data_IF_442784137498
#
_entry.id   IF_442784137498
#
_cell.length_a   1.000
_cell.length_b   1.000
_cell.length_c   1.000
_cell.angle_alpha   90.00
_cell.angle_beta   90.00
_cell.angle_gamma   90.00
#
_symmetry.space_group_name_H-M   'P 1'
#
loop_
_entity.id
_entity.type
_entity.pdbx_description
1 polymer ?
#
# COMPACT_ATOMS: atom_id res chain seq x y z
N UNK A 1 25.74 -23.13 -79.28
CA UNK A 1 26.54 -24.24 -79.03
C UNK A 1 27.15 -23.92 -77.18
N UNK A 2 26.76 -24.67 -76.60
CA UNK A 2 27.25 -24.40 -74.96
C UNK A 2 26.89 -23.16 -73.72
N UNK A 3 25.91 -23.68 -72.85
CA UNK A 3 26.25 -23.90 -71.95
C UNK A 3 27.70 -22.84 -70.88
N UNK A 4 27.44 -22.60 -69.75
CA UNK A 4 26.90 -22.76 -68.57
C UNK A 4 26.48 -21.45 -67.69
N UNK A 5 25.55 -21.99 -66.83
CA UNK A 5 25.32 -21.32 -65.88
C UNK A 5 26.41 -21.16 -64.09
N UNK A 6 26.02 -20.54 -63.35
CA UNK A 6 26.30 -20.59 -62.29
C UNK A 6 26.17 -19.53 -61.36
N UNK A 7 24.89 -19.33 -61.34
CA UNK A 7 24.60 -18.65 -59.76
C UNK A 7 25.29 -19.13 -58.64
N UNK A 8 26.03 -18.02 -57.19
CA UNK A 8 26.49 -18.27 -56.41
C UNK A 8 24.86 -18.11 -55.35
N UNK A 9 24.90 -18.91 -54.81
CA UNK A 9 23.70 -18.94 -53.72
C UNK A 9 24.88 -18.34 -52.06
N UNK A 10 24.13 -17.10 -52.25
CA UNK A 10 24.03 -16.95 -50.44
C UNK A 10 22.91 -17.53 -49.67
N UNK A 11 23.87 -18.05 -48.77
CA UNK A 11 22.28 -19.00 -48.08
C UNK A 11 21.73 -18.14 -46.96
N UNK A 12 20.81 -18.06 -46.88
CA UNK A 12 19.63 -17.28 -45.85
C UNK A 12 20.22 -17.57 -44.42
N UNK A 13 21.23 -16.74 -44.02
CA UNK A 13 21.51 -16.50 -42.22
C UNK A 13 20.64 -17.27 -41.46
N UNK A 14 20.21 -17.90 -41.07
CA UNK A 14 19.66 -18.08 -39.76
C UNK A 14 19.18 -17.08 -39.09
N UNK A 15 17.90 -16.89 -39.06
CA UNK A 15 17.85 -15.87 -38.03
C UNK A 15 18.06 -15.89 -36.68
N UNK A 16 19.21 -16.02 -35.82
CA UNK A 16 19.28 -16.54 -34.76
C UNK A 16 18.15 -16.01 -33.69
N UNK A 17 17.37 -17.18 -33.29
CA UNK A 17 16.13 -16.93 -32.19
C UNK A 17 16.69 -16.06 -31.12
N UNK A 18 16.70 -14.61 -30.85
CA UNK A 18 16.72 -14.60 -29.76
C UNK A 18 16.00 -14.97 -28.50
N UNK A 19 15.98 -15.85 -27.98
CA UNK A 19 15.10 -15.88 -26.65
C UNK A 19 15.03 -15.07 -26.13
N UNK A 20 14.02 -14.26 -26.54
CA UNK A 20 13.50 -12.96 -25.88
C UNK A 20 12.97 -13.45 -24.62
N UNK A 21 13.11 -12.86 -23.32
CA UNK A 21 12.78 -13.15 -22.33
C UNK A 21 10.88 -13.14 -22.43
N UNK A 22 10.23 -14.36 -21.58
CA UNK A 22 9.37 -14.37 -21.89
C UNK A 22 8.34 -12.85 -21.20
N UNK A 23 7.98 -12.02 -21.58
CA UNK A 23 7.73 -10.99 -20.50
C UNK A 23 6.49 -10.98 -20.37
N UNK A 24 5.55 -10.60 -19.36
CA UNK A 24 4.46 -10.72 -18.67
C UNK A 24 4.24 -9.57 -17.52
N UNK A 25 3.14 -8.47 -17.76
CA UNK A 25 2.87 -7.62 -16.91
C UNK A 25 1.61 -7.84 -16.18
N UNK A 26 1.94 -7.93 -14.97
CA UNK A 26 0.73 -8.02 -14.30
C UNK A 26 0.86 -6.96 -13.15
N UNK A 27 -0.70 -6.56 -12.37
CA UNK A 27 -0.74 -5.81 -11.47
C UNK A 27 -1.44 -6.37 -10.16
N UNK A 28 -1.17 -6.55 -9.08
CA UNK A 28 -1.62 -7.20 -7.96
C UNK A 28 -2.50 -6.63 -6.69
N UNK A 29 -3.38 -6.20 -6.21
CA UNK A 29 -3.29 -5.05 -5.58
C UNK A 29 -3.83 -6.02 -4.11
N UNK A 30 -3.17 -5.61 -3.44
CA UNK A 30 -3.30 -6.97 -1.65
C UNK A 30 -4.89 -6.52 -0.98
N UNK A 31 -5.45 -7.17 -0.77
CA UNK A 31 -6.51 -6.86 0.61
C UNK A 31 -5.95 -7.43 1.74
N UNK A 32 -6.65 -7.08 2.94
CA UNK A 32 -6.50 -7.63 4.24
C UNK A 32 -6.07 -6.50 5.40
N UNK A 33 -5.36 -6.86 6.69
CA UNK A 33 -4.86 -5.80 7.31
C UNK A 33 -3.37 -5.60 6.41
N UNK A 34 -2.65 -4.37 7.05
CA UNK A 34 -1.76 -3.95 6.13
C UNK A 34 -0.39 -5.16 5.97
N UNK A 35 0.38 -5.72 6.56
CA UNK A 35 1.17 -7.25 6.18
C UNK A 35 0.44 -7.71 5.55
N UNK A 36 -0.79 -8.36 5.68
CA UNK A 36 -1.44 -9.03 4.91
C UNK A 36 -1.63 -8.87 3.38
N UNK A 37 -1.90 -7.72 3.11
CA UNK A 37 -2.37 -7.83 1.79
C UNK A 37 -1.04 -7.56 1.32
N UNK A 38 0.12 -7.03 1.21
CA UNK A 38 1.66 -7.15 0.86
C UNK A 38 1.90 -8.24 0.74
N UNK A 39 2.17 -9.55 1.93
CA UNK A 39 2.25 -10.59 1.29
C UNK A 39 1.35 -11.20 0.42
N UNK A 40 0.10 -11.44 0.09
CA UNK A 40 -0.73 -11.73 -0.84
C UNK A 40 -0.26 -11.32 -2.03
N UNK A 41 -0.22 -10.07 -2.39
CA UNK A 41 -0.12 -9.33 -3.63
C UNK A 41 2.19 -9.93 -3.95
N UNK A 42 3.12 -10.19 -3.25
CA UNK A 42 3.97 -10.57 -3.70
C UNK A 42 3.91 -11.96 -4.02
N UNK A 43 3.31 -13.05 -3.22
CA UNK A 43 3.06 -14.29 -3.70
C UNK A 43 2.56 -14.45 -5.02
N UNK A 44 1.37 -13.46 -5.47
CA UNK A 44 0.49 -13.52 -6.55
C UNK A 44 1.72 -13.77 -7.52
N UNK A 45 2.49 -12.27 -7.58
CA UNK A 45 4.29 -11.86 -8.77
C UNK A 45 4.49 -12.83 -8.61
N UNK A 46 5.02 -13.55 -7.32
CA UNK A 46 6.16 -14.52 -7.52
C UNK A 46 5.64 -16.16 -8.19
N UNK A 47 4.63 -16.09 -7.70
CA UNK A 47 3.97 -17.76 -7.96
C UNK A 47 3.87 -17.04 -9.81
N UNK A 48 3.19 -16.10 -10.47
CA UNK A 48 3.39 -15.95 -11.96
C UNK A 48 4.73 -15.55 -12.48
N UNK A 49 5.97 -15.21 -11.59
CA UNK A 49 7.08 -15.18 -12.48
C UNK A 49 7.51 -17.42 -12.50
N UNK A 50 7.22 -17.48 -11.49
CA UNK A 50 7.55 -19.15 -11.43
C UNK A 50 6.56 -19.79 -12.32
N UNK A 51 5.67 -19.41 -13.01
CA UNK A 51 4.47 -20.03 -14.07
C UNK A 51 5.08 -19.58 -15.12
N UNK A 52 5.57 -18.49 -15.17
CA UNK A 52 6.61 -17.99 -16.33
C UNK A 52 8.13 -18.71 -17.02
N UNK A 53 8.67 -19.42 -16.06
CA UNK A 53 9.62 -19.80 -16.23
C UNK A 53 9.79 -20.94 -17.55
N UNK A 54 8.42 -21.28 -17.74
CA UNK A 54 8.08 -22.58 -18.73
C UNK A 54 7.77 -22.00 -19.76
N UNK A 55 7.35 -20.54 -19.55
CA UNK A 55 6.45 -19.35 -20.45
C UNK A 55 5.36 -19.91 -20.51
N UNK A 56 4.68 -19.04 -20.46
CA UNK A 56 2.73 -19.13 -21.00
C UNK A 56 3.09 -19.37 -22.66
N UNK A 57 2.39 -20.32 -22.67
CA UNK A 57 1.88 -21.13 -24.34
C UNK A 57 0.94 -20.92 -24.88
N UNK A 58 -0.36 -21.43 -23.91
CA UNK A 58 -1.71 -20.68 -23.99
C UNK A 58 -2.40 -20.60 -23.26
N UNK A 59 -3.86 -20.38 -23.28
CA UNK A 59 -4.84 -19.68 -22.39
C UNK A 59 -4.66 -20.68 -21.11
N UNK A 60 -4.63 -21.83 -21.02
CA UNK A 60 -4.66 -22.70 -20.17
C UNK A 60 -3.75 -22.61 -18.94
N UNK A 61 -2.24 -22.00 -19.84
CA UNK A 61 -1.25 -21.99 -19.22
C UNK A 61 -0.96 -20.61 -18.27
N UNK A 62 -1.73 -19.55 -18.17
CA UNK A 62 -2.04 -18.42 -18.03
C UNK A 62 -3.12 -19.36 -16.41
N UNK A 63 -4.16 -19.56 -17.14
CA UNK A 63 -4.97 -20.17 -15.94
C UNK A 63 -4.69 -20.68 -14.89
N UNK A 64 -3.63 -21.98 -14.93
CA UNK A 64 -2.78 -22.77 -14.28
C UNK A 64 -2.30 -21.34 -13.32
N UNK A 65 -1.35 -20.70 -13.72
CA UNK A 65 -0.21 -20.00 -13.46
C UNK A 65 -0.92 -18.84 -12.14
N UNK A 66 -2.56 -18.70 -12.60
CA UNK A 66 -3.49 -17.99 -11.82
C UNK A 66 -3.98 -18.90 -10.62
N UNK A 67 -4.28 -20.12 -10.78
CA UNK A 67 -4.96 -20.86 -10.02
C UNK A 67 -3.57 -21.25 -8.78
N UNK A 68 -2.46 -21.71 -9.65
CA UNK A 68 -1.10 -21.51 -8.96
C UNK A 68 -0.44 -20.61 -7.64
N UNK A 69 -1.22 -19.21 -8.02
CA UNK A 69 -1.28 -18.81 -7.47
C UNK A 69 -1.59 -18.33 -6.30
N UNK A 70 -3.31 -18.34 -6.72
CA UNK A 70 -4.49 -18.35 -5.55
C UNK A 70 -4.22 -19.68 -4.44
N UNK A 71 -3.48 -20.78 -4.88
CA UNK A 71 -3.21 -21.80 -3.89
C UNK A 71 -2.07 -21.65 -2.84
N UNK A 72 -0.83 -20.82 -3.95
CA UNK A 72 -0.46 -20.36 -2.57
C UNK A 72 -0.55 -19.44 -1.65
N UNK A 73 -1.62 -18.74 -1.99
CA UNK A 73 -2.15 -17.27 -1.20
C UNK A 73 -2.46 -18.41 -0.05
N UNK A 74 -3.69 -18.98 -0.33
CA UNK A 74 -4.85 -19.73 0.42
C UNK A 74 -3.40 -20.41 1.28
N UNK A 75 -2.83 -21.72 0.99
CA UNK A 75 -2.19 -22.25 2.04
C UNK A 75 -1.18 -21.12 2.83
N UNK A 76 -1.15 -19.80 2.47
CA UNK A 76 -0.52 -18.87 3.74
C UNK A 76 -1.40 -18.32 4.12
N UNK A 77 -2.58 -18.29 3.91
CA UNK A 77 -3.54 -17.46 4.89
C UNK A 77 -3.64 -18.35 5.80
N UNK A 78 -3.99 -19.98 5.74
CA UNK A 78 -4.42 -21.08 6.76
C UNK A 78 -3.59 -21.54 7.97
N UNK A 79 -2.14 -20.99 7.33
CA UNK A 79 -0.86 -20.95 8.24
C UNK A 79 -0.83 -20.19 9.74
N UNK A 80 -0.87 -18.95 9.68
CA UNK A 80 -0.73 -18.05 10.46
C UNK A 80 -2.21 -17.09 11.01
N UNK A 81 -2.26 -16.53 12.42
CA UNK A 81 -3.65 -16.05 12.76
C UNK A 81 -3.59 -14.54 12.03
N UNK A 82 -2.44 -13.94 11.74
CA UNK A 82 -2.04 -12.46 11.21
C UNK A 82 -2.36 -12.26 9.62
N UNK A 83 -2.56 -13.59 9.26
CA UNK A 83 -2.79 -13.66 7.87
C UNK A 83 -3.96 -14.51 7.34
N UNK A 84 -4.78 -14.52 8.28
CA UNK A 84 -6.47 -14.73 8.29
C UNK A 84 -7.62 -13.75 7.07
N UNK A 85 -7.77 -14.19 6.04
CA UNK A 85 -8.39 -13.37 5.65
C UNK A 85 -8.05 -12.75 4.06
N UNK A 86 -6.70 -13.49 4.17
CA UNK A 86 -5.25 -12.44 3.26
C UNK A 86 -5.90 -12.64 1.81
N UNK A 87 -6.10 -11.56 1.00
CA UNK A 87 -6.29 -11.68 -0.39
C UNK A 87 -5.58 -10.82 -1.11
N UNK A 88 -5.74 -10.97 -2.62
CA UNK A 88 -5.25 -10.13 -3.43
C UNK A 88 -5.36 -10.25 -4.68
N UNK A 89 -6.03 -9.02 -5.68
CA UNK A 89 -6.71 -8.60 -7.13
C UNK A 89 -5.41 -9.37 -7.81
N UNK A 90 -5.59 -9.55 -9.20
CA UNK A 90 -4.54 -9.90 -10.01
C UNK A 90 -5.25 -9.34 -11.80
N UNK A 91 -4.68 -8.79 -12.34
CA UNK A 91 -4.69 -7.89 -13.91
C UNK A 91 -3.43 -7.88 -14.48
N UNK A 92 -3.55 -8.91 -15.49
CA UNK A 92 -1.97 -9.09 -16.60
C UNK A 92 -2.78 -8.90 -17.94
N UNK A 93 -1.66 -8.54 -18.66
CA UNK A 93 -1.61 -8.99 -20.10
C UNK A 93 -0.25 -9.62 -20.29
N UNK A 94 -0.49 -10.71 -21.19
CA UNK A 94 0.49 -11.96 -21.43
C UNK A 94 0.58 -12.11 -23.20
N UNK A 95 2.31 -11.97 -23.46
CA UNK A 95 1.86 -12.13 -25.48
C UNK A 95 2.54 -13.66 -24.92
N UNK A 96 1.48 -14.22 -26.20
CA UNK A 96 1.74 -15.68 -26.41
C UNK A 96 2.24 -15.95 -27.45
N UNK A 97 3.64 -16.80 -27.69
CA UNK A 97 4.33 -17.51 -28.88
C UNK A 97 3.10 -17.85 -29.95
N UNK A 98 3.58 -16.77 -31.05
CA UNK A 98 2.68 -17.77 -32.52
C UNK A 98 3.22 -18.53 -33.26
N UNK A 99 2.51 -19.33 -33.39
CA UNK A 99 2.86 -20.83 -34.23
C UNK A 99 2.69 -20.64 -35.43
N UNK A 100 3.75 -20.67 -36.39
CA UNK A 100 3.38 -20.97 -37.54
C UNK A 100 3.33 -19.65 -38.21
N UNK A 101 2.51 -19.61 -39.00
CA UNK A 101 1.89 -18.14 -39.73
C UNK A 101 0.95 -17.29 -39.19
N UNK A 102 0.32 -18.21 -37.67
CA UNK A 102 -0.67 -17.24 -36.42
C UNK A 102 -0.36 -15.77 -36.40
N UNK A 103 -1.48 -14.98 -36.41
CA UNK A 103 -1.07 -13.68 -35.98
C UNK A 103 -0.70 -14.04 -34.46
N UNK A 104 0.25 -12.89 -34.14
CA UNK A 104 0.31 -12.96 -32.60
C UNK A 104 -0.99 -12.23 -31.90
N UNK A 105 -0.75 -13.04 -30.89
CA UNK A 105 -2.16 -12.36 -29.70
C UNK A 105 -1.53 -12.66 -28.08
N UNK A 106 -2.44 -11.49 -27.34
CA UNK A 106 -2.04 -11.08 -26.12
C UNK A 106 -3.10 -11.61 -25.48
N UNK A 107 -2.93 -12.53 -24.09
CA UNK A 107 -3.85 -12.50 -23.26
C UNK A 107 -4.12 -11.84 -22.31
N UNK A 108 -5.28 -11.47 -22.06
CA UNK A 108 -5.39 -10.28 -20.56
C UNK A 108 -6.39 -11.32 -20.09
N UNK A 109 -6.04 -10.88 -18.43
CA UNK A 109 -6.71 -11.92 -17.16
C UNK A 109 -7.09 -11.00 -16.27
N UNK A 110 -8.19 -11.40 -15.35
CA UNK A 110 -8.68 -11.00 -14.61
C UNK A 110 -9.23 -11.73 -13.38
N UNK A 111 -8.60 -11.20 -12.45
CA UNK A 111 -9.37 -11.23 -10.85
C UNK A 111 -9.95 -10.27 -10.07
N UNK A 112 -10.73 -9.64 -9.52
CA UNK A 112 -11.00 -8.52 -8.75
C UNK A 112 -11.22 -7.40 -9.67
N UNK A 113 -11.18 -6.16 -9.13
CA UNK A 113 -11.57 -5.08 -9.43
C UNK A 113 -10.45 -3.95 -10.41
N UNK A 114 -8.79 -4.50 -9.80
CA UNK A 114 -7.50 -4.10 -10.86
C UNK A 114 -8.46 -4.54 -11.98
N UNK A 115 -7.64 -3.00 -12.98
CA UNK A 115 -8.29 -3.17 -14.89
C UNK A 115 -7.17 -3.20 -15.49
N UNK A 116 -7.69 -3.71 -16.73
CA UNK A 116 -6.67 -3.82 -18.35
C UNK A 116 -7.33 -2.85 -19.29
N UNK A 117 -6.90 -1.94 -19.41
CA UNK A 117 -7.52 -1.18 -20.87
C UNK A 117 -6.48 -1.61 -22.17
N UNK A 118 -7.15 -1.01 -23.24
CA UNK A 118 -6.33 -0.79 -24.84
C UNK A 118 -7.09 0.03 -25.51
N UNK A 119 -5.77 0.40 -25.73
CA UNK A 119 -5.95 2.04 -26.48
C UNK A 119 -5.07 1.65 -27.76
N UNK A 120 -6.75 1.13 -29.04
CA UNK A 120 -6.33 1.01 -30.32
C UNK A 120 -7.49 2.14 -31.21
N UNK A 121 -6.50 2.85 -32.35
CA UNK A 121 -7.20 3.23 -33.07
C UNK A 121 -7.92 4.58 -32.47
N UNK A 122 -7.94 5.09 -32.00
CA UNK A 122 -8.19 6.08 -30.95
C UNK A 122 -9.08 6.10 -29.68
N UNK A 123 -9.54 5.08 -29.80
CA UNK A 123 -10.23 4.51 -28.94
C UNK A 123 -9.88 3.73 -27.85
N UNK A 124 -9.95 3.88 -26.21
CA UNK A 124 -9.91 3.76 -25.25
C UNK A 124 -11.31 2.53 -25.01
N UNK A 125 -10.94 1.06 -24.88
CA UNK A 125 -11.80 0.16 -23.96
C UNK A 125 -11.10 -0.59 -23.08
N UNK A 126 -12.04 -0.77 -21.86
CA UNK A 126 -11.40 -1.51 -21.20
C UNK A 126 -12.28 -2.96 -21.23
N UNK A 127 -11.03 -3.97 -21.49
CA UNK A 127 -10.90 -5.16 -21.35
C UNK A 127 -11.22 -6.36 -20.48
N UNK A 128 -10.89 -5.82 -19.20
CA UNK A 128 -11.26 -6.80 -18.53
C UNK A 128 -12.86 -6.23 -17.38
N UNK A 129 -13.47 -7.18 -16.91
CA UNK A 129 -14.66 -7.11 -16.08
C UNK A 129 -14.54 -6.86 -14.79
N UNK A 130 -14.63 -6.06 -14.11
CA UNK A 130 -14.69 -5.75 -12.79
C UNK A 130 -15.40 -6.85 -11.96
N UNK A 131 -14.73 -7.69 -10.65
CA UNK A 131 -15.43 -8.17 -9.95
C UNK A 131 -15.33 -7.96 -8.77
N UNK A 132 -16.56 -6.62 -8.93
CA UNK A 132 -17.27 -6.09 -7.50
C UNK A 132 -18.49 -6.06 -7.79
N UNK A 133 -19.15 -5.60 -6.51
CA UNK A 133 -20.46 -5.57 -5.89
C UNK A 133 -21.62 -4.73 -7.17
N UNK A 134 -21.04 -3.64 -7.47
CA UNK A 134 -21.37 -2.47 -8.14
C UNK A 134 -21.36 -2.59 -9.42
N UNK A 135 -20.02 -3.94 -10.26
CA UNK A 135 -20.06 -4.28 -11.55
C UNK A 135 -21.60 -5.26 -11.73
N UNK A 136 -21.91 -6.37 -10.29
CA UNK A 136 -22.93 -7.19 -10.60
C UNK A 136 -23.83 -6.11 -10.58
N UNK A 137 -24.60 -5.26 -10.23
CA UNK A 137 -25.45 -4.06 -10.38
C UNK A 137 -25.90 -3.54 -11.42
N UNK A 138 -24.26 -3.58 -12.24
CA UNK A 138 -24.72 -2.63 -13.42
C UNK A 138 -24.68 -3.92 -14.55
N UNK A 139 -24.33 -4.92 -14.32
CA UNK A 139 -24.93 -5.89 -15.47
C UNK A 139 -26.19 -6.60 -15.33
N UNK A 140 -26.46 -6.28 -14.43
CA UNK A 140 -28.11 -6.46 -14.18
C UNK A 140 -29.22 -5.40 -14.42
N UNK A 141 -28.30 -4.29 -14.74
CA UNK A 141 -29.41 -2.99 -15.16
C UNK A 141 -29.58 -2.37 -13.89
N UNK A 142 -29.38 -2.66 -12.60
CA UNK A 142 -30.27 -1.94 -11.34
C UNK A 142 -29.26 -0.90 -11.04
N UNK A 143 -28.03 -0.57 -11.66
CA UNK A 143 -27.55 1.00 -11.83
C UNK A 143 -26.73 1.00 -12.72
N UNK A 144 -26.78 2.80 -12.90
CA UNK A 144 -25.89 3.24 -13.94
C UNK A 144 -24.47 3.44 -13.91
N UNK A 145 -23.82 3.85 -14.84
CA UNK A 145 -22.13 3.70 -14.92
C UNK A 145 -22.05 4.89 -13.95
N UNK A 146 -22.65 6.30 -14.03
CA UNK A 146 -22.37 7.18 -13.14
C UNK A 146 -22.87 6.54 -11.84
N UNK A 147 -23.77 6.07 -11.23
CA UNK A 147 -24.52 5.78 -9.84
C UNK A 147 -23.50 4.60 -9.50
N UNK A 148 -22.95 3.61 -10.23
CA UNK A 148 -21.75 2.87 -9.69
C UNK A 148 -20.67 3.59 -8.76
N UNK A 149 -19.93 4.56 -9.73
CA UNK A 149 -18.83 5.50 -9.40
C UNK A 149 -18.96 5.71 -8.01
N UNK A 150 -20.25 6.38 -7.87
CA UNK A 150 -20.53 7.27 -6.26
C UNK A 150 -21.16 5.69 -5.03
N UNK A 151 -21.44 4.75 -5.45
CA UNK A 151 -22.08 3.80 -4.90
C UNK A 151 -21.15 3.22 -3.42
N UNK A 152 -22.23 3.30 -2.29
CA UNK A 152 -21.99 3.03 -0.94
C UNK A 152 -20.62 1.48 -0.49
N UNK A 153 -21.21 0.81 -1.54
CA UNK A 153 -20.13 -0.47 -1.26
C UNK A 153 -19.39 -0.50 -2.83
N UNK A 154 -18.70 0.59 -3.63
CA UNK A 154 -18.27 0.25 -4.68
C UNK A 154 -16.72 -0.25 -4.27
N UNK A 155 -16.21 -0.38 -3.69
CA UNK A 155 -14.87 -0.83 -3.14
C UNK A 155 -15.24 -2.13 -2.49
N UNK A 156 -16.57 -2.75 -2.61
CA UNK A 156 -16.90 -4.29 -2.25
C UNK A 156 -16.35 -5.09 -3.79
N UNK A 157 -15.00 -6.22 -3.27
CA UNK A 157 -14.66 -6.91 -4.47
C UNK A 157 -15.33 -8.06 -4.04
N UNK A 158 -15.53 -9.11 -5.33
CA UNK A 158 -16.85 -10.35 -5.07
C UNK A 158 -15.84 -11.38 -5.50
N UNK A 159 -14.44 -11.34 -6.41
CA UNK A 159 -13.83 -12.46 -6.24
C UNK A 159 -12.14 -11.72 -6.44
N UNK A 160 -11.92 -12.82 -5.22
CA UNK A 160 -9.89 -12.00 -4.92
C UNK A 160 -9.44 -13.60 -5.04
N UNK A 161 -8.10 -13.49 -5.20
CA UNK A 161 -7.33 -14.63 -5.04
C UNK A 161 -6.79 -15.26 -3.76
N UNK A 162 -6.62 -15.78 -3.06
CA UNK A 162 -6.47 -16.58 -1.43
C UNK A 162 -7.44 -16.69 -0.66
N UNK A 163 -8.92 -16.17 -0.56
CA UNK A 163 -9.78 -16.09 -0.03
C UNK A 163 -10.51 -17.64 -0.27
N UNK A 164 -10.73 -18.37 -1.37
CA UNK A 164 -11.11 -19.28 -1.64
C UNK A 164 -10.39 -20.22 -2.58
N UNK A 165 -10.62 -21.89 -1.98
CA UNK A 165 -9.80 -22.28 -2.49
C UNK A 165 -9.53 -22.65 -3.85
N UNK A 166 -10.23 -22.66 -4.82
CA UNK A 166 -10.44 -22.13 -6.44
C UNK A 166 -10.91 -20.72 -6.64
N UNK A 167 -10.16 -20.25 -7.89
CA UNK A 167 -10.59 -18.96 -8.37
C UNK A 167 -11.13 -19.65 -10.11
N UNK A 168 -11.75 -18.55 -10.08
CA UNK A 168 -11.88 -18.32 -12.07
C UNK A 168 -11.93 -17.33 -12.12
N UNK A 169 -10.45 -18.04 -13.38
CA UNK A 169 -9.76 -16.10 -13.74
C UNK A 169 -10.75 -16.04 -14.87
N UNK A 170 -10.84 -14.78 -15.19
CA UNK A 170 -11.80 -14.39 -16.17
C UNK A 170 -10.18 -14.01 -17.61
N UNK A 171 -10.62 -14.75 -18.33
CA UNK A 171 -9.37 -14.66 -19.50
C UNK A 171 -9.89 -13.97 -21.01
N UNK A 172 -9.31 -13.08 -21.51
CA UNK A 172 -9.68 -12.70 -23.03
C UNK A 172 -8.40 -13.16 -23.41
N UNK A 173 -8.24 -13.34 -25.12
CA UNK A 173 -7.55 -13.47 -26.09
C UNK A 173 -7.89 -12.06 -27.08
N UNK A 174 -6.58 -11.38 -27.70
CA UNK A 174 -7.17 -10.45 -28.50
C UNK A 174 -6.31 -10.17 -29.24
N UNK A 175 -6.58 -10.37 -30.41
CA UNK A 175 -4.68 -10.07 -31.55
C UNK A 175 -4.03 -8.60 -30.89
N UNK A 176 -3.00 -8.95 -31.51
CA UNK A 176 -2.04 -8.52 -30.83
C UNK A 176 -1.27 -7.44 -31.97
N UNK A 177 -1.56 -6.40 -32.21
CA UNK A 177 -1.64 -5.16 -33.38
C UNK A 177 -0.26 -4.10 -32.73
N UNK A 178 0.68 -3.77 -33.87
CA UNK A 178 1.51 -2.85 -33.65
C UNK A 178 0.72 -1.20 -33.34
N UNK A 179 1.54 -0.17 -32.55
CA UNK A 179 1.06 0.58 -31.96
C UNK A 179 -0.27 0.84 -31.13
N UNK A 180 -1.04 -0.91 -30.39
CA UNK A 180 -1.44 -1.26 -29.18
C UNK A 180 -0.94 -0.35 -28.20
N UNK A 181 -1.48 0.09 -27.11
CA UNK A 181 -1.41 0.40 -25.63
C UNK A 181 -2.39 -0.07 -24.49
N UNK A 182 -1.51 -0.85 -23.94
CA UNK A 182 -2.41 -1.78 -22.62
C UNK A 182 -2.06 -0.79 -21.42
N UNK A 183 -2.61 -0.83 -20.42
CA UNK A 183 -2.83 0.00 -19.54
C UNK A 183 -3.30 -0.92 -18.24
N UNK A 184 -2.56 -1.75 -17.47
CA UNK A 184 -2.50 -2.51 -16.26
C UNK A 184 -2.89 -1.66 -14.85
N UNK A 185 -3.77 -1.60 -14.17
CA UNK A 185 -3.59 -0.48 -13.21
C UNK A 185 -4.58 -1.63 -11.92
N UNK A 186 -4.52 -0.98 -11.26
CA UNK A 186 -4.84 -1.23 -9.72
C UNK A 186 -6.55 -0.11 -9.46
N UNK A 187 -7.52 -0.65 -8.65
CA UNK A 187 -8.39 0.42 -8.25
C UNK A 187 -7.92 1.98 -8.51
N UNK A 188 -6.75 2.34 -7.15
CA UNK A 188 -6.49 3.35 -6.48
C UNK A 188 -5.92 4.17 -7.84
N UNK A 189 -5.85 3.63 -9.15
CA UNK A 189 -6.27 5.12 -10.22
C UNK A 189 -7.67 5.21 -11.12
N UNK A 190 -8.36 4.50 -11.08
CA UNK A 190 -9.27 4.39 -11.50
C UNK A 190 -10.44 4.69 -10.90
N UNK A 191 -10.47 4.76 -9.07
CA UNK A 191 -11.18 5.84 -8.49
C UNK A 191 -10.73 7.10 -8.32
N UNK A 192 -9.59 7.71 -8.87
CA UNK A 192 -9.33 8.95 -8.94
C UNK A 192 -9.08 9.58 -10.32
N UNK A 193 -9.09 8.68 -11.34
CA UNK A 193 -8.98 9.61 -12.92
C UNK A 193 -10.33 8.52 -13.70
N UNK A 194 -11.53 9.83 -14.08
CA UNK A 194 -11.93 9.11 -14.89
C UNK A 194 -11.56 8.57 -16.54
N UNK A 195 -12.85 7.77 -17.20
CA UNK A 195 -11.97 7.19 -18.30
C UNK A 195 -11.99 8.54 -19.65
N UNK A 196 -12.39 8.99 -19.48
CA UNK A 196 -12.13 10.35 -20.29
C UNK A 196 -10.63 11.65 -20.38
N UNK A 197 -10.55 11.83 -18.95
CA UNK A 197 -8.60 11.71 -18.63
C UNK A 197 -8.04 10.26 -18.73
N UNK A 198 -8.11 9.66 -18.37
CA UNK A 198 -7.54 8.21 -18.55
C UNK A 198 -7.54 8.18 -20.37
N UNK A 199 -7.82 8.49 -21.13
CA UNK A 199 -8.58 8.94 -22.40
C UNK A 199 -7.03 9.45 -23.46
N UNK A 200 -7.13 10.51 -22.63
CA UNK A 200 -6.39 11.75 -22.61
C UNK A 200 -5.12 11.86 -22.31
N UNK A 201 -4.44 11.47 -21.46
CA UNK A 201 -3.69 10.84 -21.17
C UNK A 201 -2.65 9.84 -21.94
N UNK A 202 -3.78 8.61 -22.37
CA UNK A 202 -3.00 7.26 -22.93
C UNK A 202 -2.82 7.80 -24.33
N UNK A 203 -3.35 7.93 -25.12
CA UNK A 203 -3.25 8.83 -26.50
C UNK A 203 -2.81 9.58 -26.28
N UNK A 204 -1.85 10.28 -25.91
CA UNK A 204 -0.81 11.13 -25.93
C UNK A 204 0.39 10.63 -26.44
N UNK A 205 0.89 11.37 -27.52
CA UNK A 205 2.20 10.80 -28.11
C UNK A 205 3.84 11.09 -27.21
N UNK A 206 3.66 10.01 -25.95
CA UNK A 206 4.42 9.89 -24.98
C UNK A 206 4.78 8.66 -25.18
N UNK A 207 6.16 8.29 -24.39
CA UNK A 207 6.54 7.12 -23.95
C UNK A 207 5.27 6.28 -22.99
N UNK A 208 5.64 4.88 -22.68
CA UNK A 208 5.03 3.83 -21.93
C UNK A 208 5.28 4.53 -20.72
N UNK A 209 6.59 5.14 -20.04
CA UNK A 209 6.83 5.26 -18.92
C UNK A 209 6.38 6.45 -18.80
N UNK A 210 6.08 7.75 -19.74
CA UNK A 210 5.77 9.30 -19.64
C UNK A 210 4.20 8.88 -19.12
N UNK A 211 3.81 8.25 -20.16
CA UNK A 211 2.00 7.54 -20.20
C UNK A 211 1.79 7.44 -18.28
N UNK A 212 2.72 6.17 -18.00
CA UNK A 212 2.55 5.49 -16.68
C UNK A 212 2.93 6.98 -15.59
N UNK A 213 3.45 7.35 -15.92
CA UNK A 213 4.05 9.07 -14.40
C UNK A 213 3.03 9.51 -14.07
N UNK A 214 2.30 10.44 -15.53
CA UNK A 214 1.04 11.05 -15.72
C UNK A 214 0.15 10.60 -15.19
N UNK A 215 -0.31 9.16 -15.67
CA UNK A 215 -1.71 8.33 -14.97
C UNK A 215 -1.62 8.42 -13.39
N UNK A 216 -0.25 8.05 -12.95
CA UNK A 216 0.32 8.04 -10.76
C UNK A 216 0.00 10.00 -10.78
N UNK A 217 0.29 10.93 -11.68
CA UNK A 217 0.45 12.27 -11.01
C UNK A 217 -1.18 12.69 -11.18
N UNK A 218 -2.15 12.09 -11.97
CA UNK A 218 -3.27 12.71 -11.84
C UNK A 218 -3.88 11.92 -11.04
N UNK A 219 -3.83 10.85 -10.48
CA UNK A 219 -4.76 10.55 -9.66
C UNK A 219 -4.27 10.89 -7.92
N UNK A 220 -2.86 11.12 -7.77
CA UNK A 220 -2.76 12.08 -6.78
C UNK A 220 -3.24 13.30 -6.70
N UNK A 221 -3.06 14.02 -7.78
CA UNK A 221 -3.44 15.66 -7.49
C UNK A 221 -5.71 15.56 -7.85
N UNK A 222 -5.81 14.13 -8.20
CA UNK A 222 -7.25 14.04 -7.97
C UNK A 222 -7.87 13.62 -6.92
N UNK A 223 -7.10 13.20 -5.57
CA UNK A 223 -7.32 13.06 -3.88
C UNK A 223 -6.11 11.78 -3.39
N UNK A 224 -5.33 10.74 -4.58
CA UNK A 224 -4.35 9.78 -4.19
C UNK A 224 -4.95 8.71 -2.54
N UNK A 225 -6.60 8.67 -2.80
CA UNK A 225 -6.44 7.87 -1.27
C UNK A 225 -6.63 6.57 -1.40
N UNK A 226 -6.01 5.80 -2.08
CA UNK A 226 -5.07 4.41 -2.20
C UNK A 226 -3.67 4.35 -3.09
N UNK A 227 -3.10 3.20 -2.78
CA UNK A 227 -1.92 2.84 -3.59
C UNK A 227 -2.58 2.70 -4.93
N UNK A 228 -1.39 3.53 -5.77
CA UNK A 228 -2.10 3.76 -7.26
C UNK A 228 -0.63 2.97 -7.67
N UNK A 229 -0.83 1.60 -8.26
CA UNK A 229 -0.07 1.03 -9.07
C UNK A 229 0.04 1.13 -11.07
N UNK A 230 0.29 0.89 -11.55
CA UNK A 230 -0.08 1.44 -13.26
C UNK A 230 1.56 0.92 -13.92
N UNK A 231 0.87 -0.34 -15.21
CA UNK A 231 1.81 -0.87 -16.10
C UNK A 231 1.44 -0.34 -17.47
N UNK A 232 2.05 0.74 -18.03
CA UNK A 232 2.22 0.67 -19.62
C UNK A 232 2.76 -0.28 -20.27
N UNK A 233 2.16 -0.73 -21.39
CA UNK A 233 2.94 -1.64 -22.47
C UNK A 233 2.68 -1.06 -23.81
N UNK A 234 3.32 -0.76 -24.39
CA UNK A 234 3.37 -0.53 -25.99
C UNK A 234 3.93 -1.80 -26.75
N UNK A 235 2.63 -2.10 -27.72
CA UNK A 235 3.69 -2.98 -29.03
C UNK A 235 3.85 -2.17 -30.10
N UNK A 236 5.18 -2.26 -29.89
CA UNK A 236 6.07 -2.02 -31.26
C UNK A 236 6.36 -2.69 -32.14
N UNK A 237 6.69 -2.36 -33.16
CA UNK A 237 7.35 -3.34 -34.68
C UNK A 237 9.01 -3.36 -33.92
N UNK A 238 9.19 -4.57 -34.49
CA UNK A 238 10.59 -4.87 -34.12
C UNK A 238 11.65 -4.31 -35.24
N UNK A 239 11.11 -3.62 -35.79
CA UNK A 239 12.46 -3.10 -36.76
C UNK A 239 12.39 -1.07 -35.96
N UNK A 240 12.02 -1.08 -34.96
CA UNK A 240 12.32 -0.26 -34.32
C UNK A 240 13.24 -0.58 -32.83
N UNK A 241 14.33 -0.45 -32.95
CA UNK A 241 14.60 -1.09 -31.66
C UNK A 241 14.55 0.28 -30.56
N UNK A 242 13.44 0.25 -29.92
CA UNK A 242 13.02 0.82 -28.61
C UNK A 242 14.36 0.74 -27.61
N UNK A 243 15.02 1.76 -27.47
CA UNK A 243 16.28 1.43 -26.72
C UNK A 243 16.03 0.44 -25.34
N UNK A 244 17.48 -0.15 -25.06
CA UNK A 244 17.72 -1.43 -24.34
C UNK A 244 16.76 -1.09 -23.40
N UNK A 245 16.19 -2.49 -22.91
CA UNK A 245 15.43 -2.36 -21.57
C UNK A 245 15.85 -2.20 -20.67
N UNK A 246 15.50 -0.75 -19.67
CA UNK A 246 15.33 -0.42 -18.38
C UNK A 246 15.50 -2.00 -17.81
N UNK A 247 16.50 -2.27 -17.14
CA UNK A 247 16.96 -3.77 -16.32
C UNK A 247 15.85 -3.49 -15.29
N UNK A 248 15.11 -4.47 -15.36
CA UNK A 248 13.99 -4.51 -14.31
C UNK A 248 15.13 -4.70 -12.91
N UNK A 249 15.67 -3.82 -11.96
CA UNK A 249 16.52 -4.11 -10.72
C UNK A 249 15.87 -5.25 -9.97
N UNK A 250 15.84 -6.76 -10.11
CA UNK A 250 16.41 -7.86 -9.53
C UNK A 250 17.41 -7.69 -8.62
N UNK A 251 16.95 -7.34 -7.85
CA UNK A 251 17.45 -7.44 -5.93
C UNK A 251 17.79 -6.03 -5.17
N UNK A 252 16.44 -6.33 -4.62
CA UNK A 252 16.62 -5.21 -3.11
C UNK A 252 16.78 -5.83 -2.17
N UNK A 253 17.80 -5.98 -2.03
CA UNK A 253 19.52 -6.13 -0.87
C UNK A 253 19.85 -5.42 -1.27
N UNK A 254 20.03 -4.06 -0.88
CA UNK A 254 21.14 -3.15 -0.29
C UNK A 254 22.03 -3.37 0.75
N UNK A 255 22.82 -4.41 1.01
CA UNK A 255 23.43 -3.88 1.77
C UNK A 255 24.66 -3.04 1.22
N UNK A 256 25.11 -1.69 2.09
CA UNK A 256 25.88 -0.64 1.48
C UNK A 256 27.56 -0.62 1.57
N UNK A 257 28.05 -0.37 0.55
CA UNK A 257 29.60 0.20 0.78
C UNK A 257 30.04 0.98 -0.33
N UNK A 258 30.43 1.94 -0.83
CA UNK A 258 30.21 3.65 0.35
C UNK A 258 30.80 4.48 -0.41
N UNK A 259 29.61 5.78 -0.54
CA UNK A 259 30.45 7.14 -0.93
C UNK A 259 29.79 8.18 0.05
N UNK A 260 30.79 8.39 0.52
CA UNK A 260 31.12 9.75 1.74
C UNK A 260 30.25 10.79 1.88
N UNK A 261 29.64 11.23 0.86
CA UNK A 261 29.40 12.50 1.18
C UNK A 261 27.32 12.34 0.85
N UNK A 262 26.63 11.15 0.28
CA UNK A 262 25.64 10.48 0.91
C UNK A 262 25.09 10.41 2.01
N UNK A 263 26.11 9.78 2.39
CA UNK A 263 25.97 9.21 3.97
C UNK A 263 25.64 10.04 5.19
N UNK A 264 26.19 11.60 4.96
CA UNK A 264 26.10 12.79 6.04
C UNK A 264 24.69 13.08 6.14
N UNK A 265 24.08 13.45 4.56
CA UNK A 265 22.89 13.95 4.46
C UNK A 265 21.62 12.50 4.60
N UNK A 266 21.49 11.93 4.66
CA UNK A 266 20.93 10.77 4.79
C UNK A 266 21.14 10.63 6.62
N UNK A 267 22.02 10.48 7.10
CA UNK A 267 22.28 10.46 8.70
C UNK A 267 21.79 11.77 9.46
N UNK A 268 21.72 12.62 8.69
CA UNK A 268 21.24 13.99 9.04
C UNK A 268 19.76 13.75 9.03
N UNK A 269 18.95 13.77 8.35
CA UNK A 269 17.70 13.36 8.05
C UNK A 269 16.85 12.34 8.95
N UNK A 270 17.77 10.72 9.14
CA UNK A 270 17.13 9.98 10.42
C UNK A 270 17.36 10.84 11.53
N UNK A 271 18.68 11.45 12.01
CA UNK A 271 18.74 12.16 13.19
C UNK A 271 17.57 12.98 13.32
N UNK A 272 17.58 14.08 12.46
CA UNK A 272 16.43 15.21 12.33
C UNK A 272 14.85 14.31 12.50
N UNK A 273 14.62 13.18 11.70
CA UNK A 273 13.26 12.11 12.20
C UNK A 273 13.34 12.04 13.65
N UNK A 274 14.39 11.25 14.11
CA UNK A 274 14.38 10.86 15.50
C UNK A 274 14.66 12.05 16.58
N UNK A 275 15.01 13.24 16.14
CA UNK A 275 14.96 14.32 17.59
C UNK A 275 13.64 14.64 17.29
N UNK A 276 12.93 14.60 16.08
CA UNK A 276 11.25 15.14 15.92
C UNK A 276 10.03 14.36 16.50
N UNK A 277 10.29 13.11 16.14
CA UNK A 277 9.54 12.03 17.28
C UNK A 277 9.90 12.07 18.72
N UNK A 278 11.24 12.23 19.05
CA UNK A 278 11.97 12.82 20.75
C UNK A 278 11.38 13.94 21.05
N UNK A 279 11.19 14.96 20.08
CA UNK A 279 10.47 16.16 20.25
C UNK A 279 9.33 16.10 20.45
N UNK A 280 8.62 15.02 19.87
CA UNK A 280 7.06 15.10 20.15
C UNK A 280 6.97 14.32 21.73
N UNK A 281 7.56 13.74 21.63
CA UNK A 281 7.26 12.76 22.61
C UNK A 281 8.02 13.36 24.39
N UNK A 282 8.65 13.97 23.90
CA UNK A 282 9.33 14.80 24.93
C UNK A 282 8.19 16.31 25.28
N UNK A 283 7.53 16.43 24.24
CA UNK A 283 6.78 17.61 24.06
C UNK A 283 5.33 16.97 25.44
N UNK A 284 4.99 16.45 24.57
CA UNK A 284 3.39 15.17 25.13
C UNK A 284 3.92 14.90 26.58
N UNK A 285 5.04 14.30 26.99
CA UNK A 285 5.68 13.75 28.05
C UNK A 285 5.67 14.85 29.33
N UNK A 286 5.89 16.32 28.86
CA UNK A 286 5.80 17.21 29.27
C UNK A 286 4.42 18.06 30.16
N UNK A 287 3.74 17.97 28.83
CA UNK A 287 2.61 18.64 28.82
C UNK A 287 1.39 18.08 29.91
N UNK A 288 0.80 19.06 30.61
CA UNK A 288 -0.35 18.57 31.50
C UNK A 288 0.77 18.77 33.27
N UNK A 289 -0.35 18.98 33.92
CA UNK A 289 0.00 18.85 35.24
C UNK A 289 -0.68 18.13 36.14
N UNK A 290 -0.80 17.36 37.11
CA UNK A 290 -0.97 16.13 37.95
C UNK A 290 -1.04 16.48 39.31
N UNK A 291 -1.73 16.13 40.37
CA UNK A 291 -1.88 16.10 41.52
C UNK A 291 -2.02 14.42 42.39
N UNK A 292 -0.70 14.29 42.90
CA UNK A 292 -0.61 13.17 43.92
C UNK A 292 0.34 13.08 44.47
N UNK A 293 0.39 11.80 45.78
CA UNK A 293 1.44 12.09 46.72
C UNK A 293 2.77 11.82 46.49
N UNK A 294 3.94 12.42 46.86
CA UNK A 294 5.27 12.35 46.81
C UNK A 294 5.70 11.79 48.09
N UNK A 295 5.97 10.54 47.99
CA UNK A 295 6.57 9.43 49.17
C UNK A 295 6.06 8.11 49.18
N UNK A 296 6.15 7.68 50.65
CA UNK A 296 4.95 6.06 50.48
C UNK A 296 4.71 6.10 51.77
N UNK A 297 3.68 5.52 51.99
CA UNK A 297 2.81 5.40 53.44
C UNK A 297 1.79 6.78 53.51
N UNK A 298 1.61 7.02 55.24
CA UNK A 298 0.68 8.12 55.20
C UNK A 298 1.38 9.26 55.44
N UNK A 299 3.23 9.75 55.40
CA UNK A 299 3.59 10.42 55.46
C UNK A 299 3.86 10.90 54.32
N UNK A 300 3.35 10.61 53.08
CA UNK A 300 3.25 11.24 51.89
C UNK A 300 2.85 12.36 51.81
N UNK A 301 3.47 13.26 51.18
CA UNK A 301 3.29 14.59 50.81
C UNK A 301 2.31 15.10 49.51
N UNK A 302 1.08 15.43 49.76
CA UNK A 302 0.06 16.21 48.79
C UNK A 302 1.59 16.76 47.91
N UNK A 303 1.31 17.05 46.73
CA UNK A 303 2.27 17.53 45.29
C UNK A 303 1.36 17.69 44.16
N UNK A 304 2.20 18.85 43.61
CA UNK A 304 1.80 19.23 42.12
C UNK A 304 3.04 18.54 41.22
N UNK A 305 2.55 17.63 40.53
CA UNK A 305 3.48 17.33 39.47
C UNK A 305 3.45 18.26 38.07
N UNK A 306 4.52 18.58 37.20
CA UNK A 306 4.14 18.52 35.50
C UNK A 306 4.65 17.25 35.35
N UNK A 307 4.05 17.15 33.77
CA UNK A 307 3.81 16.28 33.07
C UNK A 307 2.92 14.83 32.95
N UNK A 308 3.40 13.90 32.86
CA UNK A 308 2.04 12.75 32.63
C UNK A 308 2.39 11.26 34.19
N UNK A 309 1.62 11.06 34.46
CA UNK A 309 1.00 10.85 35.69
C UNK A 309 1.89 9.03 35.43
N UNK A 310 1.85 8.33 34.41
CA UNK A 310 2.77 7.16 34.19
C UNK A 310 3.89 7.79 33.47
N UNK A 311 5.34 7.15 34.21
CA UNK A 311 6.40 6.99 33.76
C UNK A 311 6.31 6.93 31.86
N UNK A 312 6.70 7.80 30.97
CA UNK A 312 7.14 7.34 29.63
C UNK A 312 8.60 7.35 29.35
N UNK A 313 8.69 6.06 29.01
CA UNK A 313 10.39 6.33 28.94
C UNK A 313 11.30 6.73 30.27
N UNK A 314 12.19 7.66 29.83
CA UNK A 314 12.76 8.28 31.06
C UNK A 314 12.26 10.25 31.09
N UNK A 315 11.45 10.17 30.83
CA UNK A 315 10.74 11.31 31.30
C UNK A 315 9.93 10.99 32.92
N UNK A 316 10.47 11.46 33.76
CA UNK A 316 9.57 11.58 34.78
C UNK A 316 9.05 12.22 35.30
N UNK A 317 8.15 12.46 36.29
CA UNK A 317 7.18 13.81 36.31
C UNK A 317 8.07 14.61 37.44
N UNK A 318 7.89 16.05 37.31
CA UNK A 318 8.60 16.87 38.01
C UNK A 318 8.25 17.31 39.58
N UNK A 319 8.13 17.51 40.50
CA UNK A 319 7.15 18.17 41.40
C UNK A 319 7.47 19.69 41.40
N UNK A 320 6.46 20.38 40.93
CA UNK A 320 6.33 21.79 41.20
C UNK A 320 5.80 22.74 42.11
N UNK A 321 5.38 22.21 42.94
CA UNK A 321 4.37 23.06 44.11
C UNK A 321 4.55 21.62 45.12
N UNK A 322 4.86 21.84 46.15
CA UNK A 322 4.82 20.98 47.76
C UNK A 322 4.18 21.75 48.70
N UNK A 323 3.41 21.58 49.31
CA UNK A 323 2.24 21.97 50.21
C UNK A 323 2.50 21.77 51.52
N UNK A 324 3.32 20.64 51.87
CA UNK A 324 3.62 20.51 53.17
C UNK A 324 2.45 19.26 53.72
N UNK A 325 1.35 18.97 53.16
CA UNK A 325 -0.08 18.77 53.76
C UNK A 325 0.72 17.18 53.71
N UNK A 326 0.51 16.27 54.84
CA UNK A 326 0.70 14.49 54.75
C UNK A 326 -0.55 14.17 54.26
N UNK A 327 -0.34 12.84 53.68
CA UNK A 327 -1.17 12.05 53.28
C UNK A 327 -2.57 12.11 54.47
N UNK A 328 -1.94 11.55 55.32
CA UNK A 328 -2.36 11.07 56.47
C UNK A 328 -3.04 12.49 57.07
N UNK A 329 -2.87 13.32 56.99
CA UNK A 329 -4.50 15.42 57.37
C UNK A 329 -5.18 15.34 56.20
N UNK A 330 -5.14 14.37 55.02
CA UNK A 330 -6.24 14.79 54.02
C UNK A 330 -7.09 13.46 54.22
N UNK A 331 -8.68 13.62 54.08
CA UNK A 331 -10.21 12.60 54.12
C UNK A 331 -9.79 11.61 53.24
N UNK A 332 -10.01 10.45 54.06
CA UNK A 332 -9.57 9.15 53.03
C UNK A 332 -10.49 9.12 51.81
N UNK A 333 -11.69 9.93 51.52
CA UNK A 333 -12.37 9.78 50.62
C UNK A 333 -11.93 10.59 49.71
N UNK A 334 -10.95 11.50 49.55
CA UNK A 334 -10.23 12.83 48.87
C UNK A 334 -8.80 12.35 48.64
N UNK A 335 -8.19 11.20 50.00
CA UNK A 335 -7.34 10.63 49.63
C UNK A 335 -7.10 9.45 47.89
N UNK A 336 -8.14 9.02 48.04
CA UNK A 336 -8.08 8.31 47.37
C UNK A 336 -8.63 9.16 46.07
N UNK A 337 -9.70 9.96 45.99
CA UNK A 337 -9.47 10.34 44.49
C UNK A 337 -8.39 11.15 43.85
N UNK A 338 -7.45 12.13 45.09
CA UNK A 338 -5.63 12.07 44.58
C UNK A 338 -5.23 11.33 44.12
N UNK A 339 -5.16 9.53 44.82
CA UNK A 339 -4.19 8.24 44.14
C UNK A 339 -5.01 8.32 42.66
N UNK A 340 -6.04 8.26 41.77
CA UNK A 340 -6.45 8.22 40.42
C UNK A 340 -5.75 9.62 39.61
N UNK A 341 -5.04 10.19 40.23
CA UNK A 341 -3.63 11.36 39.86
C UNK A 341 -4.75 12.16 38.48
N UNK A 342 -5.70 12.87 39.43
CA UNK A 342 -6.24 14.15 38.56
C UNK A 342 -5.50 15.07 37.91
N UNK A 343 -5.69 14.94 36.38
CA UNK A 343 -4.99 16.08 35.42
C UNK A 343 -5.94 16.93 35.40
N UNK A 344 -4.64 17.98 34.99
CA UNK A 344 -5.42 19.26 35.05
C UNK A 344 -3.96 19.98 33.48
N UNK A 345 -5.03 20.83 33.09
CA UNK A 345 -4.15 21.69 31.70
C UNK A 345 -3.47 22.58 32.15
N UNK A 346 -3.61 23.09 33.82
CA UNK A 346 -2.77 24.42 33.95
C UNK A 346 -2.25 24.54 35.40
N UNK A 347 -1.16 24.78 35.22
CA UNK A 347 -0.63 25.00 37.00
C UNK A 347 -1.64 25.57 37.86
N UNK A 348 -2.12 26.74 37.56
CA UNK A 348 -2.89 27.51 38.34
C UNK A 348 -3.97 26.54 38.79
N UNK A 349 -4.98 26.75 37.55
CA UNK A 349 -5.86 25.04 38.09
C UNK A 349 -5.43 24.18 38.97
N UNK A 350 -4.36 23.34 38.80
CA UNK A 350 -3.67 22.18 39.84
C UNK A 350 -3.49 23.02 41.02
N UNK A 351 -2.56 24.15 41.29
CA UNK A 351 -2.80 24.63 42.36
C UNK A 351 -3.73 25.47 42.93
N UNK A 352 -4.88 25.63 42.63
CA UNK A 352 -5.76 26.02 43.34
C UNK A 352 -6.62 24.95 44.05
N UNK A 353 -7.16 23.76 43.08
CA UNK A 353 -6.98 22.43 43.83
C UNK A 353 -6.48 22.52 45.03
N UNK A 354 -4.93 21.99 44.93
CA UNK A 354 -4.27 21.45 46.27
C UNK A 354 -4.32 22.61 47.29
N UNK A 355 -4.40 24.06 46.63
CA UNK A 355 -4.30 24.84 47.96
C UNK A 355 -5.95 24.92 48.71
N UNK A 356 -7.09 24.70 47.84
CA UNK A 356 -8.27 24.41 48.54
C UNK A 356 -8.33 23.11 49.73
N UNK A 357 -7.75 22.38 49.32
CA UNK A 357 -7.27 20.91 50.13
C UNK A 357 -6.14 21.39 51.29
N UNK A 358 -5.51 21.97 51.38
CA UNK A 358 -4.54 22.80 52.44
C UNK A 358 -5.82 23.54 53.16
N UNK A 359 -6.21 24.63 52.95
CA UNK A 359 -6.42 25.52 53.27
C UNK A 359 -8.03 24.55 54.22
N UNK A 360 -8.91 23.53 53.51
CA UNK A 360 -9.63 22.70 54.54
C UNK A 360 -8.88 21.86 55.55
N UNK A 361 -8.17 21.46 55.37
CA UNK A 361 -7.33 20.68 56.62
C UNK A 361 -6.79 21.98 57.35
N UNK A 362 -6.48 22.79 57.42
CA UNK A 362 -6.03 23.96 58.12
C UNK A 362 -7.01 24.42 59.23
N UNK A 363 -8.46 24.75 58.67
CA UNK A 363 -9.04 25.29 59.13
C UNK A 363 -10.15 23.51 60.07
N UNK A 364 -9.69 22.39 59.86
CA UNK A 364 -9.88 21.40 61.02
C UNK A 364 -9.10 21.43 62.19
N UNK A 365 -7.64 21.62 61.77
CA UNK A 365 -6.87 21.63 62.82
C UNK A 365 -7.07 22.84 63.54
N UNK A 366 -7.34 23.73 63.75
CA UNK A 366 -7.99 25.11 64.52
C UNK A 366 -9.19 24.44 65.06
N UNK A 367 -10.17 23.82 65.01
CA UNK A 367 -11.58 23.10 65.44
C UNK A 367 -11.30 21.97 66.95
N UNK A 368 -10.45 21.46 66.27
CA UNK A 368 -9.81 20.62 67.29
C UNK A 368 -8.87 20.94 68.80
N UNK A 369 -8.51 22.25 68.24
CA UNK A 369 -7.48 22.87 69.30
C UNK A 369 -8.14 23.57 70.16
N UNK A 370 -9.80 23.83 70.54
CA UNK A 370 -10.87 24.45 71.32
C UNK A 370 -11.46 22.95 72.05
#
# INVERSE_FOLDING_TARGET
MGRSDARRNVAPTERRRIHRPRRFFVVADGMGGHNAGEVASALAIDSMKRAAVGGFSSQESVVAGVNAANAAIHAASGGQSDQRGMGTTLAAVIPLPAHGDEPQRMVVTNVGDSRVYLWRAGELKQVSVDHSYVQELLSEGLVTAEEARVHPRRNIVTRALGIEGDVNADVWVVPMLVGDRYVVCSDGLVDEVDDAELAGIVGGNHSAQTVAQQLVDAANSNGGRDNITVVVVDVADDTIAVESPATIPSDVSTKPRASRKRKVLAAAAVVVLLSLGLGVTSWWARDGYFVGFNGSGDDAELVVFKGQPRQVLWFSPTVRVRTGVARSEVFPALANDIDEQPTYSSLARAQAFVLSIRDVVAAQASDSSD
#
